data_IF_170016307491
#
_entry.id   IF_170016307491
#
_cell.length_a   1.000
_cell.length_b   1.000
_cell.length_c   1.000
_cell.angle_alpha   90.00
_cell.angle_beta   90.00
_cell.angle_gamma   90.00
#
_symmetry.space_group_name_H-M   'P 1'
#
loop_
_entity.id
_entity.type
_entity.pdbx_description
1 polymer ?
#
# COMPACT_ATOMS: atom_id res chain seq x y z
N UNK A 1 -1.31 -1.93 14.81
CA UNK A 1 -2.04 -1.84 13.52
C UNK A 1 -0.69 -1.80 12.23
N UNK A 2 -1.14 -2.43 11.21
CA UNK A 2 -0.38 -2.45 10.10
C UNK A 2 -1.65 -2.08 9.22
N UNK A 3 -1.51 -0.70 8.10
CA UNK A 3 -2.25 -0.81 7.02
C UNK A 3 -1.00 -0.61 5.68
N UNK A 4 -1.94 -1.49 4.50
CA UNK A 4 -1.24 -1.03 3.33
C UNK A 4 -1.84 -0.22 2.52
N UNK A 5 -0.98 0.99 1.98
CA UNK A 5 -1.67 2.41 1.05
C UNK A 5 -1.45 2.43 -0.54
N UNK A 6 -2.02 2.30 -1.36
CA UNK A 6 -1.76 2.38 -2.60
C UNK A 6 -1.53 3.96 -2.83
N UNK A 7 -0.64 4.40 -2.88
CA UNK A 7 -0.68 5.98 -2.75
C UNK A 7 -0.07 6.29 -4.04
N UNK A 8 -0.36 7.86 -4.66
CA UNK A 8 -0.09 8.28 -5.98
C UNK A 8 1.58 8.35 -6.26
N UNK A 9 2.17 7.94 -7.46
CA UNK A 9 3.47 8.07 -7.79
C UNK A 9 4.46 9.35 -7.88
N UNK A 10 3.81 10.26 -7.03
CA UNK A 10 4.49 11.95 -7.13
C UNK A 10 4.35 12.05 -5.58
N UNK A 11 5.11 13.34 -5.78
CA UNK A 11 5.39 14.38 -4.58
C UNK A 11 4.54 14.28 -3.41
N UNK A 12 3.25 13.95 -4.06
CA UNK A 12 1.88 14.47 -2.85
C UNK A 12 1.41 12.98 -2.43
N UNK A 13 1.65 11.60 -2.95
CA UNK A 13 1.14 10.84 -2.13
C UNK A 13 -0.16 10.45 -1.27
N UNK A 14 -0.93 10.99 -2.61
CA UNK A 14 -2.14 11.23 -1.87
C UNK A 14 -3.16 9.49 -2.18
N UNK A 15 -3.69 9.01 -0.99
CA UNK A 15 -3.67 8.26 -1.06
C UNK A 15 -4.70 7.54 -2.13
N UNK A 16 -4.80 6.60 -2.51
CA UNK A 16 -5.86 5.61 -3.56
C UNK A 16 -6.51 4.30 -2.69
N UNK A 17 -6.26 3.95 -2.17
CA UNK A 17 -6.74 2.61 -1.44
C UNK A 17 -6.08 2.15 0.00
N UNK A 18 -6.61 1.60 0.50
CA UNK A 18 -5.87 1.44 2.52
C UNK A 18 -6.42 0.27 2.42
N UNK A 19 -5.46 -0.67 2.87
CA UNK A 19 -6.05 -2.39 2.85
C UNK A 19 -5.57 -2.71 4.09
N UNK A 20 -5.82 -3.26 4.94
CA UNK A 20 -5.53 -4.11 6.46
C UNK A 20 -4.73 -5.12 5.66
N UNK A 21 -4.22 -5.85 4.98
CA UNK A 21 -3.49 -6.44 5.09
C UNK A 21 -2.57 -6.54 3.29
N UNK A 22 -1.31 -7.38 3.19
CA UNK A 22 -1.34 -7.32 1.49
C UNK A 22 -1.79 -8.30 0.76
N UNK A 23 -2.58 -9.71 1.49
CA UNK A 23 -3.35 -10.49 1.00
C UNK A 23 -4.63 -9.40 0.43
N UNK A 24 -5.09 -8.35 1.09
CA UNK A 24 -6.14 -7.91 0.17
C UNK A 24 -5.33 -6.52 -1.04
N UNK A 25 -4.21 -5.54 -0.42
CA UNK A 25 -4.02 -5.53 -1.73
C UNK A 25 -3.51 -6.45 -2.90
N UNK A 26 -3.04 -7.71 -2.84
CA UNK A 26 -2.93 -8.43 -4.07
C UNK A 26 -4.02 -9.29 -4.71
N UNK A 27 -5.14 -8.91 -3.80
CA UNK A 27 -6.83 -9.93 -3.92
C UNK A 27 -7.00 -8.36 -4.83
N UNK A 28 -6.96 -6.83 -4.54
CA UNK A 28 -7.34 -6.05 -5.10
C UNK A 28 -6.47 -5.84 -6.43
N UNK A 29 -5.25 -6.13 -6.50
CA UNK A 29 -4.54 -5.94 -8.00
C UNK A 29 -4.45 -7.02 -8.51
N UNK A 30 -5.06 -8.06 -8.08
CA UNK A 30 -4.90 -9.57 -9.48
C UNK A 30 -3.63 -9.89 -9.20
N UNK A 31 -2.75 -9.71 -8.05
CA UNK A 31 -1.75 -10.22 -7.76
C UNK A 31 -1.31 -11.18 -6.53
N UNK A 32 -0.35 -12.13 -6.96
CA UNK A 32 0.43 -12.81 -5.84
C UNK A 32 0.69 -11.48 -4.27
N UNK A 33 0.71 -12.48 -2.81
CA UNK A 33 1.15 -11.55 -2.40
C UNK A 33 2.66 -11.43 -1.99
N UNK A 34 3.46 -12.52 -2.82
CA UNK A 34 4.84 -12.30 -2.75
C UNK A 34 5.18 -11.11 -3.46
N UNK A 35 4.47 -10.76 -4.68
CA UNK A 35 4.85 -9.89 -5.59
C UNK A 35 4.39 -8.54 -4.96
N UNK A 36 3.67 -8.27 -3.78
CA UNK A 36 3.30 -7.19 -3.03
C UNK A 36 4.69 -6.51 -2.05
N UNK A 37 5.21 -7.93 -1.72
CA UNK A 37 6.19 -7.73 -0.67
C UNK A 37 7.23 -7.31 -1.06
N UNK A 38 7.42 -7.89 -2.44
CA UNK A 38 8.73 -7.43 -3.40
C UNK A 38 8.58 -5.59 -3.95
N UNK A 39 7.58 -5.27 -4.15
CA UNK A 39 7.08 -3.71 -4.61
C UNK A 39 7.12 -3.28 -3.84
N UNK A 40 6.87 -3.70 -2.26
CA UNK A 40 7.27 -2.54 -0.98
C UNK A 40 8.39 -2.65 -0.74
N UNK A 41 9.32 -3.71 -0.93
CA UNK A 41 10.81 -3.67 -0.63
C UNK A 41 11.46 -2.89 -1.00
N UNK A 42 11.34 -3.07 -2.31
CA UNK A 42 12.20 -2.03 -3.61
C UNK A 42 11.81 -0.90 -3.78
N UNK A 43 10.66 -0.68 -3.39
CA UNK A 43 9.90 1.10 -2.96
C UNK A 43 9.42 1.20 -4.94
N UNK A 44 9.17 -0.15 -5.79
CA UNK A 44 8.73 0.41 -6.67
C UNK A 44 7.65 0.97 -7.07
N UNK A 45 7.53 1.70 -8.33
CA UNK A 45 6.08 2.40 -8.60
C UNK A 45 6.22 1.59 -9.90
N UNK A 46 4.36 1.27 -9.82
CA UNK A 46 3.65 0.31 -10.85
C UNK A 46 4.09 0.82 -12.19
N UNK A 47 3.81 -0.27 -12.58
CA UNK A 47 3.35 0.07 -14.10
C UNK A 47 2.00 0.26 -14.95
N UNK A 48 1.58 -0.27 -13.61
CA UNK A 48 -0.11 -0.58 -13.89
C UNK A 48 -0.80 0.92 -13.02
N UNK A 49 -2.10 1.38 -13.78
CA UNK A 49 -2.62 2.74 -13.05
C UNK A 49 -3.69 1.83 -12.23
N UNK A 50 -3.99 2.57 -11.13
CA UNK A 50 -5.31 2.46 -10.23
C UNK A 50 -6.18 3.57 -9.85
N UNK A 51 -7.33 4.08 -10.67
CA UNK A 51 -7.77 5.17 -10.78
C UNK A 51 -7.61 6.02 -11.80
N UNK A 52 -6.87 6.15 -12.86
CA UNK A 52 -6.10 6.25 -13.53
C UNK A 52 -4.63 6.86 -12.94
N UNK A 53 -4.12 6.32 -12.12
CA UNK A 53 -2.65 6.97 -11.76
C UNK A 53 -1.48 5.75 -11.31
N UNK A 54 -0.38 5.93 -11.77
CA UNK A 54 0.69 5.39 -11.33
C UNK A 54 0.82 5.00 -10.07
N UNK A 55 0.94 4.53 -9.06
CA UNK A 55 0.50 4.16 -7.35
C UNK A 55 2.47 3.33 -6.76
N UNK A 56 2.73 4.07 -6.04
CA UNK A 56 3.43 3.00 -5.00
C UNK A 56 2.46 2.13 -3.85
N UNK A 57 2.92 1.37 -3.69
CA UNK A 57 2.58 0.48 -2.05
C UNK A 57 3.21 1.07 -0.92
N UNK A 58 2.27 1.59 -0.30
CA UNK A 58 3.62 1.93 1.31
C UNK A 58 2.88 1.32 2.26
N UNK A 59 3.64 0.85 3.36
CA UNK A 59 3.55 -0.07 4.45
C UNK A 59 3.41 1.12 5.82
N UNK A 60 2.49 1.01 6.36
CA UNK A 60 2.54 1.65 7.54
C UNK A 60 1.92 0.77 8.77
N UNK A 61 3.13 1.38 10.18
CA UNK A 61 2.68 1.18 11.33
C UNK A 61 1.78 2.01 12.33
N UNK A 62 0.70 1.87 12.76
CA UNK A 62 0.08 2.45 13.12
C UNK A 62 0.27 1.84 14.64
N UNK A 63 0.88 2.71 15.72
CA UNK A 63 1.01 2.53 17.24
C UNK A 63 -0.39 2.76 17.90
N UNK A 64 -0.90 1.72 18.15
CA UNK A 64 -2.62 2.13 18.51
C UNK A 64 -1.86 2.26 20.35
N UNK A 65 -1.71 3.75 20.33
CA UNK A 65 -1.14 3.43 22.45
C UNK A 65 -1.94 3.31 22.90
N UNK A 66 -2.55 2.52 23.30
CA UNK A 66 -3.62 2.37 24.33
C UNK A 66 -3.33 3.67 25.90
N UNK A 67 -3.78 4.23 25.60
CA UNK A 67 -3.27 5.04 26.36
C UNK A 67 -3.93 5.34 27.66
N UNK A 68 -4.34 4.37 27.99
CA UNK A 68 -4.82 4.30 29.06
C UNK A 68 -4.87 4.98 30.06
N UNK A 69 -4.73 5.84 29.60
CA UNK A 69 -4.47 6.85 30.26
C UNK A 69 -4.17 6.96 31.38
#
# INVERSE_FOLDING_TARGET
MTLYLLVTADKYELPLAVCDSAGEVAELLGRVRGDIYTTIARKLVSRETFNGHQFRIIKVEIDEEDDDG
#
